data_IF_042952935760
#
_entry.id   IF_042952935760
#
_cell.length_a   1.000
_cell.length_b   1.000
_cell.length_c   1.000
_cell.angle_alpha   90.00
_cell.angle_beta   90.00
_cell.angle_gamma   90.00
#
_symmetry.space_group_name_H-M   'P 1'
#
loop_
_entity.id
_entity.type
_entity.pdbx_description
1 polymer ?
#
# COMPACT_ATOMS: atom_id res chain seq x y z
N UNK A 1 -4.77 -10.79 -23.48
CA UNK A 1 -4.56 -9.16 -23.92
C UNK A 1 -4.64 -8.44 -22.72
N UNK A 2 -3.41 -7.56 -22.14
CA UNK A 2 -3.66 -6.55 -21.27
C UNK A 2 -4.92 -5.87 -20.80
N UNK A 3 -5.32 -5.63 -19.61
CA UNK A 3 -6.04 -4.76 -19.31
C UNK A 3 -5.66 -3.76 -19.56
N UNK A 4 -4.86 -3.15 -19.19
CA UNK A 4 -4.54 -1.38 -19.59
C UNK A 4 -3.63 -1.42 -20.79
N UNK A 5 -3.92 -0.23 -21.73
CA UNK A 5 -2.84 -0.10 -22.79
C UNK A 5 -1.58 -0.14 -22.46
N UNK A 6 -0.64 -0.97 -22.89
CA UNK A 6 1.07 -1.00 -22.70
C UNK A 6 1.22 0.46 -22.79
N UNK A 7 0.92 0.78 -23.81
CA UNK A 7 1.33 2.34 -24.22
C UNK A 7 1.21 3.45 -23.53
N UNK A 8 0.80 3.24 -22.39
CA UNK A 8 0.34 4.43 -21.12
C UNK A 8 1.62 4.70 -20.22
N UNK A 9 2.60 3.30 -20.45
CA UNK A 9 3.23 3.13 -19.43
C UNK A 9 4.95 2.66 -20.09
N UNK A 10 5.73 3.49 -19.35
CA UNK A 10 7.36 3.78 -19.65
C UNK A 10 8.25 2.30 -19.28
N UNK A 11 7.24 1.35 -20.44
CA UNK A 11 8.24 0.02 -20.30
C UNK A 11 8.89 -0.30 -21.57
N UNK A 12 10.07 -0.53 -21.88
CA UNK A 12 11.21 -0.53 -22.49
C UNK A 12 10.54 -2.13 -23.15
N UNK A 13 10.65 -2.25 -25.20
CA UNK A 13 10.23 -2.79 -25.77
C UNK A 13 10.86 -4.33 -25.14
N UNK A 14 10.27 -5.71 -25.61
CA UNK A 14 10.91 -6.51 -25.07
C UNK A 14 10.84 -6.79 -23.43
N UNK A 15 10.46 -5.90 -22.19
CA UNK A 15 10.86 -6.53 -21.17
C UNK A 15 9.41 -6.77 -20.84
N UNK A 16 9.25 -7.87 -20.17
CA UNK A 16 8.26 -7.92 -18.80
C UNK A 16 8.15 -7.85 -17.55
N UNK A 17 7.32 -6.31 -17.54
CA UNK A 17 7.83 -5.87 -16.19
C UNK A 17 6.44 -6.37 -15.29
N UNK A 18 6.75 -7.74 -14.53
CA UNK A 18 6.17 -7.96 -13.73
C UNK A 18 6.44 -8.02 -12.11
N UNK A 19 6.99 -6.34 -12.08
CA UNK A 19 7.56 -6.06 -9.97
C UNK A 19 6.72 -5.32 -9.27
N UNK A 20 5.24 -4.52 -10.12
CA UNK A 20 4.28 -4.39 -9.85
C UNK A 20 4.29 -3.94 -8.00
N UNK A 21 4.77 -5.56 -7.35
CA UNK A 21 4.38 -4.89 -6.01
C UNK A 21 5.78 -4.87 -5.25
N UNK A 22 7.08 -4.73 -6.20
CA UNK A 22 8.47 -3.81 -5.54
C UNK A 22 8.05 -2.36 -6.16
N UNK A 23 8.12 -2.38 -7.37
CA UNK A 23 8.40 -1.10 -7.65
C UNK A 23 7.33 -1.32 -9.36
N UNK A 24 6.41 -0.33 -9.64
CA UNK A 24 5.71 -0.40 -11.04
C UNK A 24 6.45 0.21 -11.97
N UNK A 25 6.14 0.26 -13.05
CA UNK A 25 6.36 1.21 -14.75
C UNK A 25 5.06 2.10 -14.21
N UNK A 26 6.31 3.47 -14.42
CA UNK A 26 5.43 4.60 -14.84
C UNK A 26 4.84 5.27 -15.89
N UNK A 27 3.68 5.77 -15.54
CA UNK A 27 2.57 6.34 -16.59
C UNK A 27 3.30 6.83 -17.32
N UNK A 28 3.39 7.26 -18.63
CA UNK A 28 3.52 8.82 -19.68
C UNK A 28 3.00 9.68 -18.98
N UNK A 29 1.84 9.97 -18.90
CA UNK A 29 0.98 10.88 -18.09
C UNK A 29 1.52 11.57 -16.73
N UNK A 30 2.70 11.20 -16.19
CA UNK A 30 3.56 11.66 -15.11
C UNK A 30 4.22 12.77 -15.66
N UNK A 31 5.13 12.75 -16.59
CA UNK A 31 5.78 13.91 -17.32
C UNK A 31 4.89 15.38 -17.37
N UNK A 32 3.49 15.02 -18.10
CA UNK A 32 2.91 16.26 -17.81
C UNK A 32 2.31 16.69 -16.57
N UNK A 33 1.88 16.16 -15.68
CA UNK A 33 1.90 16.00 -14.10
C UNK A 33 3.18 17.01 -13.48
N UNK A 34 4.43 16.36 -13.76
CA UNK A 34 5.26 16.71 -13.07
C UNK A 34 5.43 18.57 -13.75
N UNK A 35 5.40 18.01 -15.43
CA UNK A 35 5.61 19.52 -16.13
C UNK A 35 4.37 21.00 -15.42
N UNK A 36 3.41 20.15 -15.47
CA UNK A 36 1.99 21.13 -14.24
C UNK A 36 2.68 21.80 -12.90
N UNK A 37 3.22 20.74 -12.31
CA UNK A 37 3.49 20.96 -10.88
C UNK A 37 4.87 22.15 -11.22
N UNK A 38 5.90 22.03 -12.15
CA UNK A 38 7.04 23.04 -12.68
C UNK A 38 6.83 24.31 -12.63
N UNK A 39 5.29 24.86 -13.83
CA UNK A 39 4.76 25.58 -14.06
C UNK A 39 3.89 26.39 -13.37
N UNK A 40 2.90 25.71 -12.54
CA UNK A 40 2.40 26.48 -11.07
C UNK A 40 3.44 26.78 -10.09
N UNK A 41 4.29 26.16 -9.50
CA UNK A 41 5.41 26.74 -8.90
C UNK A 41 6.08 27.69 -8.95
N UNK A 42 6.41 28.30 -10.22
CA UNK A 42 6.93 29.11 -10.58
C UNK A 42 6.15 30.52 -10.91
N UNK A 43 4.83 30.52 -10.91
CA UNK A 43 3.99 31.47 -10.80
C UNK A 43 3.64 32.16 -9.12
N UNK A 44 4.54 31.64 -8.22
CA UNK A 44 4.40 31.96 -6.53
C UNK A 44 3.40 31.63 -5.98
N UNK A 45 2.70 33.05 -5.54
CA UNK A 45 1.43 32.27 -4.90
C UNK A 45 -0.37 32.18 -5.82
N UNK A 46 -0.15 32.67 -7.05
CA UNK A 46 -1.16 32.10 -7.60
C UNK A 46 -0.82 30.66 -8.08
N UNK A 47 -0.01 30.04 -8.27
CA UNK A 47 0.31 28.97 -8.48
C UNK A 47 -0.23 27.84 -6.85
N UNK A 48 -0.04 28.73 -5.69
CA UNK A 48 -0.22 27.80 -4.57
C UNK A 48 -1.92 27.02 -4.76
N UNK A 49 -2.59 27.88 -5.01
CA UNK A 49 -3.99 27.67 -5.41
C UNK A 49 -3.95 26.69 -6.40
N UNK A 50 -3.60 26.22 -7.26
CA UNK A 50 -3.27 25.69 -8.19
C UNK A 50 -3.11 23.79 -7.66
N UNK A 51 -1.32 24.04 -6.77
CA UNK A 51 -1.58 23.08 -6.15
C UNK A 51 -2.51 22.57 -5.12
N UNK A 52 -2.96 23.57 -4.07
CA UNK A 52 -3.90 23.17 -3.45
C UNK A 52 -5.47 22.45 -3.87
N UNK A 53 -5.70 22.98 -5.05
CA UNK A 53 -6.11 21.95 -5.92
C UNK A 53 -5.82 20.84 -6.39
N UNK A 54 -4.80 20.46 -6.97
CA UNK A 54 -4.05 19.13 -6.99
C UNK A 54 -4.50 18.33 -5.45
N UNK A 55 -4.16 18.77 -4.99
CA UNK A 55 -4.19 18.26 -3.38
C UNK A 55 -5.59 17.80 -3.58
N UNK A 56 -6.59 18.57 -3.07
CA UNK A 56 -8.11 18.12 -3.95
C UNK A 56 -8.01 17.08 -4.31
N UNK A 57 -7.75 17.05 -5.78
CA UNK A 57 -8.13 16.15 -6.68
C UNK A 57 -7.49 14.66 -6.06
N UNK A 58 -6.25 15.07 -5.72
CA UNK A 58 -5.47 13.55 -5.35
C UNK A 58 -5.90 12.38 -4.59
N UNK A 59 -6.82 13.63 -3.33
CA UNK A 59 -7.59 13.22 -2.39
C UNK A 59 -8.96 12.52 -2.34
N UNK A 60 -9.35 13.07 -3.48
CA UNK A 60 -11.28 12.64 -4.07
C UNK A 60 -10.58 11.34 -4.50
N UNK A 61 -9.73 11.27 -5.52
CA UNK A 61 -8.98 9.76 -5.90
C UNK A 61 -9.05 9.16 -5.09
N UNK A 62 -8.43 9.29 -4.21
CA UNK A 62 -7.69 8.11 -2.69
C UNK A 62 -8.77 7.79 -2.22
N UNK A 63 -10.03 8.58 -1.95
CA UNK A 63 -11.25 9.04 -1.54
C UNK A 63 -11.80 7.45 -2.17
N UNK A 64 -11.75 7.46 -3.72
CA UNK A 64 -12.87 6.77 -4.49
C UNK A 64 -11.98 5.16 -4.32
N UNK A 65 -10.66 5.35 -4.15
CA UNK A 65 -9.95 3.91 -3.70
C UNK A 65 -10.32 3.49 -2.82
N UNK A 66 -10.24 3.97 -1.82
CA UNK A 66 -10.50 3.69 -0.22
C UNK A 66 -12.01 3.14 0.28
N UNK A 67 -13.28 3.91 -0.61
CA UNK A 67 -14.27 3.82 -0.68
C UNK A 67 -14.64 4.19 0.60
N UNK A 68 -14.36 5.43 0.35
CA UNK A 68 -14.77 6.50 1.87
C UNK A 68 -14.88 7.79 1.24
N UNK A 69 -15.38 8.90 2.10
CA UNK A 69 -15.56 10.46 2.11
C UNK A 69 -14.01 10.90 2.14
N UNK A 70 -13.89 12.12 1.22
CA UNK A 70 -12.21 12.76 1.09
C UNK A 70 -11.91 13.54 2.25
N UNK A 71 -12.70 13.73 3.12
CA UNK A 71 -12.35 14.24 4.45
C UNK A 71 -11.66 13.04 5.39
N UNK A 72 -11.51 12.06 5.05
CA UNK A 72 -11.04 10.84 6.02
C UNK A 72 -9.95 10.56 5.36
N UNK A 73 -9.42 11.40 4.14
CA UNK A 73 -7.88 11.08 3.45
C UNK A 73 -7.31 12.32 3.38
N UNK A 74 -5.85 11.44 4.49
CA UNK A 74 -5.04 13.01 4.14
C UNK A 74 -3.49 11.99 3.68
N UNK A 75 -2.16 13.01 3.82
CA UNK A 75 -1.04 12.14 2.98
C UNK A 75 -0.30 12.85 4.27
N UNK A 76 1.25 11.55 3.65
CA UNK A 76 2.20 11.99 4.53
C UNK A 76 3.40 11.12 3.75
N UNK A 77 4.62 11.38 4.19
CA UNK A 77 5.54 11.06 2.70
C UNK A 77 5.33 9.80 2.72
N UNK A 78 5.35 8.64 3.89
CA UNK A 78 5.11 6.91 3.44
C UNK A 78 4.36 6.52 4.52
N UNK A 79 4.75 5.32 4.43
CA UNK A 79 3.47 4.69 5.55
C UNK A 79 4.09 4.60 6.69
N UNK A 80 5.23 4.35 6.44
CA UNK A 80 6.20 4.21 8.38
C UNK A 80 5.69 5.41 8.82
N UNK A 81 6.10 6.68 8.55
CA UNK A 81 5.31 8.18 9.16
C UNK A 81 4.29 7.90 9.60
N UNK A 82 2.78 7.82 8.62
CA UNK A 82 1.50 7.67 8.97
C UNK A 82 1.59 6.58 10.06
N UNK A 83 2.06 5.49 10.69
CA UNK A 83 1.93 4.79 11.39
C UNK A 83 2.74 5.16 12.84
N UNK A 84 3.71 5.90 12.37
CA UNK A 84 4.68 6.31 13.78
C UNK A 84 3.66 7.55 14.28
N UNK A 85 2.95 8.28 13.76
CA UNK A 85 2.09 8.86 14.05
C UNK A 85 1.20 8.75 14.64
N UNK A 86 -0.08 7.47 14.81
CA UNK A 86 -0.81 6.36 15.09
C UNK A 86 0.15 6.39 16.46
N UNK A 87 0.71 5.08 16.27
CA UNK A 87 1.72 4.72 17.22
C UNK A 87 2.09 5.65 18.53
N UNK A 88 2.14 6.67 18.24
CA UNK A 88 3.39 8.00 19.37
C UNK A 88 2.01 8.51 19.69
N UNK A 89 1.20 8.21 19.26
CA UNK A 89 -0.73 9.29 19.85
C UNK A 89 -1.14 8.43 20.77
N UNK A 90 -0.65 7.02 20.78
CA UNK A 90 -1.07 5.84 21.76
C UNK A 90 -0.21 6.10 23.20
N UNK A 91 -1.11 5.69 24.23
CA UNK A 91 -0.44 5.42 25.64
C UNK A 91 -0.62 3.99 26.42
N UNK A 92 0.45 3.61 26.26
CA UNK A 92 0.71 1.89 26.81
C UNK A 92 1.36 2.01 28.14
N UNK A 93 0.51 0.96 28.27
CA UNK A 93 0.10 0.75 30.08
C UNK A 93 1.58 -0.55 30.48
N UNK A 94 1.74 -0.84 31.35
CA UNK A 94 2.30 -2.21 31.72
C UNK A 94 1.61 -2.98 31.40
N UNK A 95 2.11 -3.81 30.61
CA UNK A 95 1.50 -5.18 30.51
C UNK A 95 0.89 -5.39 29.05
N UNK A 96 0.57 -4.10 28.24
CA UNK A 96 -0.04 -3.80 27.40
C UNK A 96 0.75 -4.62 25.94
N UNK A 97 -0.04 -4.93 25.13
CA UNK A 97 0.65 -5.54 23.67
C UNK A 97 -0.34 -4.61 22.30
N UNK A 98 0.98 -5.49 21.55
CA UNK A 98 -0.15 -5.03 20.44
C UNK A 98 0.28 -6.80 19.15
N UNK A 99 -0.85 -6.88 18.69
CA UNK A 99 -1.16 -8.26 17.64
C UNK A 99 -0.18 -8.06 16.46
N UNK A 100 0.20 -8.20 16.22
CA UNK A 100 1.21 -8.37 14.22
C UNK A 100 1.36 -9.95 13.34
N UNK A 101 1.30 -10.00 12.30
CA UNK A 101 2.12 -11.12 11.44
C UNK A 101 3.50 -11.34 11.81
N UNK A 102 4.13 -12.51 12.07
CA UNK A 102 5.68 -12.52 12.50
C UNK A 102 5.97 -12.08 11.32
N UNK A 103 5.80 -11.89 9.92
CA UNK A 103 6.37 -11.61 9.22
C UNK A 103 5.50 -10.36 8.27
N UNK A 104 5.22 -9.37 9.41
CA UNK A 104 5.17 -8.38 9.14
C UNK A 104 6.16 -7.31 8.42
N UNK A 105 5.55 -6.36 6.93
CA UNK A 105 6.17 -5.76 7.24
C UNK A 105 7.10 -4.24 7.97
N UNK A 106 8.01 -4.18 7.97
CA UNK A 106 8.97 -3.27 9.09
C UNK A 106 8.34 -1.60 8.93
N UNK A 107 7.71 -1.43 8.21
CA UNK A 107 7.09 -0.16 8.19
C UNK A 107 5.48 0.15 9.30
N UNK A 108 5.30 -0.93 9.07
CA UNK A 108 3.73 -1.27 10.59
C UNK A 108 4.64 -1.53 11.71
N UNK A 109 5.40 -1.95 11.58
CA UNK A 109 5.79 -2.87 13.10
C UNK A 109 6.58 -1.61 13.74
N UNK A 110 7.45 -0.84 12.91
CA UNK A 110 8.83 -0.20 13.90
C UNK A 110 8.61 0.49 14.92
N UNK A 111 7.57 1.85 14.73
CA UNK A 111 7.20 2.41 15.52
C UNK A 111 6.22 2.04 17.27
N UNK A 112 6.52 0.87 16.85
CA UNK A 112 5.84 -0.05 18.10
C UNK A 112 7.03 -0.63 19.18
N UNK A 113 8.10 -1.19 18.26
CA UNK A 113 9.26 -2.01 18.85
C UNK A 113 10.14 -1.29 20.16
N UNK A 114 9.64 -0.02 20.20
CA UNK A 114 10.41 0.16 22.07
C UNK A 114 9.58 0.97 22.53
N UNK A 115 7.96 0.73 22.41
CA UNK A 115 6.90 1.17 22.88
C UNK A 115 5.78 0.53 24.26
N UNK A 116 6.27 -0.62 23.59
CA UNK A 116 5.14 -1.76 23.96
C UNK A 116 5.23 -2.95 23.50
N UNK A 117 4.86 -4.27 24.27
CA UNK A 117 4.95 -5.68 24.05
C UNK A 117 4.47 -5.89 22.61
N UNK A 118 5.11 -6.72 21.61
CA UNK A 118 4.95 -7.14 20.14
C UNK A 118 4.61 -8.85 20.59
N UNK A 119 3.00 -9.02 20.00
CA UNK A 119 2.84 -10.48 19.99
C UNK A 119 2.41 -11.41 18.37
N UNK A 120 3.32 -12.24 17.86
CA UNK A 120 3.56 -12.60 16.74
C UNK A 120 2.67 -13.45 16.48
N UNK A 121 1.55 -13.48 15.29
CA UNK A 121 0.94 -14.74 14.73
C UNK A 121 1.74 -15.08 13.93
N UNK A 122 1.36 -16.53 13.66
CA UNK A 122 2.26 -16.95 12.37
C UNK A 122 0.86 -17.63 11.57
N UNK A 123 1.00 -16.21 10.67
CA UNK A 123 -0.15 -16.57 9.25
C UNK A 123 -0.71 -15.99 9.39
N UNK A 124 -1.47 -15.88 8.25
CA UNK A 124 -2.82 -14.70 7.97
C UNK A 124 -4.04 -15.56 8.87
N UNK A 125 -4.20 -17.00 9.31
CA UNK A 125 -5.36 -17.73 10.03
C UNK A 125 -5.53 -16.30 11.22
N UNK A 126 -7.31 -15.74 11.11
CA UNK A 126 -7.61 -15.46 12.13
C UNK A 126 -7.49 -16.04 13.68
N UNK A 127 -7.60 -17.40 13.70
CA UNK A 127 -7.64 -18.33 14.74
C UNK A 127 -6.05 -17.93 15.46
N UNK A 128 -4.92 -17.88 14.72
CA UNK A 128 -3.52 -17.16 15.24
C UNK A 128 -3.50 -16.34 15.80
N UNK A 129 -3.95 -15.09 15.49
CA UNK A 129 -4.47 -14.13 15.99
C UNK A 129 -5.17 -13.92 17.40
N UNK A 130 -6.30 -14.75 17.22
CA UNK A 130 -7.20 -14.83 18.45
C UNK A 130 -6.41 -15.51 19.80
N UNK A 131 -5.85 -16.49 19.56
CA UNK A 131 -5.10 -17.43 20.21
C UNK A 131 -4.39 -15.94 20.84
N UNK A 132 -3.85 -14.99 20.78
CA UNK A 132 -2.75 -13.78 20.89
C UNK A 132 -3.34 -12.72 21.59
N UNK A 133 -4.74 -12.44 21.17
CA UNK A 133 -5.39 -11.08 21.30
C UNK A 133 -6.36 -11.42 22.95
N UNK A 134 -5.97 -10.29 23.76
CA UNK A 134 -6.54 -10.69 25.08
C UNK A 134 -7.24 -8.89 25.21
N UNK A 135 -7.48 -9.02 27.02
CA UNK A 135 -7.82 -7.26 27.44
C UNK A 135 -6.65 -6.40 27.24
N UNK A 136 -5.72 -6.87 27.44
CA UNK A 136 -4.31 -6.00 27.43
C UNK A 136 -4.03 -5.47 25.91
N UNK A 137 -4.66 -6.41 25.10
CA UNK A 137 -4.39 -5.84 23.03
C UNK A 137 -4.80 -4.52 22.96
N UNK A 138 -4.01 -3.55 22.83
CA UNK A 138 -4.42 -1.84 22.49
C UNK A 138 -4.20 -1.65 20.85
N UNK A 139 -3.51 -2.45 20.17
CA UNK A 139 -3.39 -2.47 18.55
C UNK A 139 -3.42 -4.26 17.83
N UNK A 140 -4.60 -4.38 16.66
CA UNK A 140 -4.02 -5.31 15.74
C UNK A 140 -3.60 -4.29 14.46
N UNK A 141 -2.06 -4.79 13.83
CA UNK A 141 -1.62 -3.99 12.81
C UNK A 141 -0.85 -5.13 11.80
N UNK A 142 -2.06 -5.42 10.33
CA UNK A 142 -1.29 -5.90 9.68
C UNK A 142 -0.89 -5.12 8.26
N UNK A 143 -0.73 -5.91 7.49
CA UNK A 143 -0.95 -5.33 5.52
C UNK A 143 -1.70 -6.77 5.43
N UNK A 144 -2.99 -5.52 4.88
CA UNK A 144 -4.28 -6.62 3.88
C UNK A 144 -3.24 -7.74 3.08
N UNK A 145 -2.29 -7.62 2.46
CA UNK A 145 -1.86 -8.71 1.87
C UNK A 145 -0.69 -8.56 2.25
N UNK A 146 -0.10 -9.52 2.45
CA UNK A 146 1.33 -10.08 2.74
C UNK A 146 2.59 -9.62 1.93
N UNK A 147 3.33 -9.18 2.42
CA UNK A 147 4.82 -9.19 1.22
C UNK A 147 5.07 -9.94 0.81
N UNK A 148 5.42 -10.92 1.58
CA UNK A 148 6.57 -12.04 2.02
C UNK A 148 5.75 -13.51 1.09
N UNK A 149 4.56 -13.70 1.44
CA UNK A 149 3.89 -14.60 0.92
C UNK A 149 2.69 -14.51 -0.53
N UNK A 150 2.33 -12.78 -0.56
CA UNK A 150 1.30 -13.13 -1.27
C UNK A 150 0.00 -12.85 -0.76
N UNK A 151 -0.45 -13.55 0.59
CA UNK A 151 -1.55 -14.28 1.06
C UNK A 151 -2.43 -13.50 1.88
N UNK A 152 -3.95 -13.78 1.48
CA UNK A 152 -4.54 -12.17 2.35
C UNK A 152 -5.09 -12.66 4.06
N UNK A 153 -5.21 -11.02 4.23
CA UNK A 153 -5.78 -11.51 6.04
C UNK A 153 -7.18 -11.23 5.66
N UNK A 154 -8.34 -11.91 6.46
CA UNK A 154 -9.92 -11.86 6.44
C UNK A 154 -9.66 -10.45 7.58
N UNK A 155 -9.87 -9.33 7.00
CA UNK A 155 -9.88 -8.25 7.90
C UNK A 155 -11.37 -8.11 8.81
N UNK A 156 -12.30 -9.10 8.36
CA UNK A 156 -13.52 -9.12 9.21
C UNK A 156 -12.96 -9.37 10.77
N UNK A 157 -12.64 -11.30 10.44
CA UNK A 157 -12.77 -11.71 11.34
C UNK A 157 -11.53 -11.25 12.66
N UNK A 158 -10.66 -9.99 12.05
CA UNK A 158 -9.64 -9.05 12.53
C UNK A 158 -10.31 -8.14 13.53
N UNK A 159 -11.59 -6.99 12.22
CA UNK A 159 -12.34 -6.54 12.89
C UNK A 159 -12.64 -7.18 14.58
N UNK A 160 -13.69 -7.97 14.38
CA UNK A 160 -14.16 -8.88 15.68
C UNK A 160 -13.23 -9.14 16.40
N UNK A 161 -12.24 -9.62 16.61
CA UNK A 161 -11.44 -9.40 17.45
C UNK A 161 -10.96 -8.12 18.07
N UNK A 162 -10.70 -7.40 17.15
CA UNK A 162 -10.38 -6.05 17.82
C UNK A 162 -11.37 -5.40 18.67
N UNK A 163 -12.93 -5.27 17.65
CA UNK A 163 -14.13 -4.64 18.94
C UNK A 163 -14.23 -5.68 20.20
N UNK A 164 -14.08 -6.65 19.88
CA UNK A 164 -14.05 -7.65 21.78
C UNK A 164 -12.73 -6.94 22.32
N UNK A 165 -12.24 -6.48 22.05
CA UNK A 165 -11.02 -6.23 23.49
C UNK A 165 -11.07 -4.51 23.28
N UNK A 166 -11.77 -3.82 22.61
CA UNK A 166 -11.08 -2.76 22.38
C UNK A 166 -9.77 -2.11 21.71
N UNK A 167 -9.79 -3.03 21.02
CA UNK A 167 -8.40 -2.63 20.35
C UNK A 167 -8.32 -1.72 18.98
N UNK A 168 -7.60 -1.22 18.43
CA UNK A 168 -7.17 -0.34 16.92
C UNK A 168 -6.81 -1.74 16.15
N UNK A 169 -7.75 -1.37 14.97
CA UNK A 169 -7.18 -2.32 13.87
C UNK A 169 -6.20 -0.93 12.84
N UNK A 170 -5.13 -1.48 12.55
CA UNK A 170 -4.54 -0.72 11.38
C UNK A 170 -4.36 -1.59 10.50
N UNK A 171 -4.02 -1.05 9.35
CA UNK A 171 -4.06 -1.69 7.72
C UNK A 171 -3.38 -0.77 7.01
N UNK A 172 -2.41 -1.59 6.51
CA UNK A 172 -1.09 -1.45 5.03
C UNK A 172 -2.13 -1.92 3.58
N UNK A 173 -2.82 -1.32 2.97
CA UNK A 173 -3.26 -1.36 1.80
C UNK A 173 -1.89 -1.98 0.68
N UNK A 174 -0.50 -1.12 0.77
CA UNK A 174 0.56 -1.07 0.04
C UNK A 174 0.41 -2.47 -0.97
N UNK A 175 -0.14 -3.37 -0.40
CA UNK A 175 0.32 -4.85 -1.21
C UNK A 175 -1.14 -4.95 -2.15
N UNK A 176 -1.92 -4.12 -1.97
CA UNK A 176 -3.61 -4.48 -2.24
C UNK A 176 -4.59 -2.87 -3.40
N UNK A 177 -3.85 -1.73 -2.71
CA UNK A 177 -4.68 -0.54 -3.27
C UNK A 177 -3.93 -0.71 -4.96
N UNK A 178 -4.85 -0.42 -5.39
CA UNK A 178 -4.86 0.03 -6.98
C UNK A 178 -4.74 -0.99 -7.76
N UNK A 179 -4.94 -2.68 -7.53
CA UNK A 179 -5.44 -4.09 -7.99
C UNK A 179 -6.94 -4.38 -7.29
N UNK A 180 -7.22 -4.27 -6.32
CA UNK A 180 -8.02 -4.58 -5.66
C UNK A 180 -9.30 -3.76 -4.83
N UNK A 181 -10.53 -4.14 -4.81
CA UNK A 181 -11.44 -3.16 -4.07
C UNK A 181 -11.13 -3.12 -2.84
N UNK A 182 -11.29 -2.09 -1.94
CA UNK A 182 -10.95 -1.96 -0.66
C UNK A 182 -12.27 -1.18 -0.13
N UNK A 183 -12.65 -1.40 1.21
CA UNK A 183 -13.57 -0.53 2.18
C UNK A 183 -12.69 -0.74 3.40
N UNK A 184 -11.79 0.62 3.18
CA UNK A 184 -10.96 1.57 4.44
C UNK A 184 -12.57 1.23 5.63
N UNK A 185 -13.06 1.37 5.84
CA UNK A 185 -14.16 1.44 6.78
C UNK A 185 -14.20 0.56 7.59
N UNK A 186 -13.34 -0.68 7.54
CA UNK A 186 -12.80 -1.77 8.35
C UNK A 186 -12.25 -1.42 9.50
N UNK A 187 -11.17 -0.51 8.84
CA UNK A 187 -9.85 -0.43 9.80
C UNK A 187 -10.62 1.21 10.51
N UNK A 188 -9.85 1.32 11.87
CA UNK A 188 -9.42 2.69 12.43
C UNK A 188 -8.70 3.91 12.22
N UNK A 189 -7.17 3.07 11.35
CA UNK A 189 -6.53 3.74 10.09
C UNK A 189 -5.80 3.06 9.26
N UNK A 190 -5.59 3.60 7.82
CA UNK A 190 -5.66 2.38 7.17
C UNK A 190 -4.15 3.50 6.39
N UNK A 191 -3.32 2.90 5.60
CA UNK A 191 -2.30 3.44 4.89
C UNK A 191 -1.85 2.54 3.55
N UNK A 192 -1.58 3.28 3.03
CA UNK A 192 -0.84 2.56 1.40
C UNK A 192 0.24 3.44 0.76
N UNK A 193 1.37 2.77 0.57
CA UNK A 193 2.38 3.57 -0.21
C UNK A 193 1.74 3.70 -1.78
N UNK A 194 2.21 4.57 -2.28
CA UNK A 194 1.72 5.11 -4.21
C UNK A 194 2.27 4.76 -5.35
N UNK A 195 3.63 4.27 -4.83
CA UNK A 195 4.70 4.02 -5.66
C UNK A 195 4.39 2.44 -6.42
N UNK A 196 3.22 1.74 -5.75
CA UNK A 196 3.79 0.30 -6.37
C UNK A 196 2.15 0.10 -7.03
N UNK A 197 1.07 -0.29 -6.86
CA UNK A 197 -0.05 -0.93 -7.31
C UNK A 197 -0.76 0.23 -7.90
N UNK A 198 -0.98 1.65 -7.04
CA UNK A 198 -1.31 2.98 -7.34
C UNK A 198 -0.90 3.36 -8.41
N UNK A 199 0.24 2.99 -9.43
CA UNK A 199 0.72 3.71 -9.49
C UNK A 199 1.38 5.22 -9.90
N UNK A 200 1.82 5.35 -8.64
CA UNK A 200 2.16 6.74 -8.55
C UNK A 200 3.89 6.72 -8.35
N UNK A 201 4.20 7.63 -7.57
CA UNK A 201 5.76 7.50 -7.39
C UNK A 201 5.76 7.80 -5.70
N UNK A 202 7.68 7.51 -5.10
CA UNK A 202 7.63 7.68 -3.64
C UNK A 202 7.56 8.97 -3.72
N UNK A 203 7.21 9.54 -1.78
CA UNK A 203 7.73 10.62 -1.63
C UNK A 203 5.89 10.84 -1.30
N UNK A 204 5.19 9.68 -1.14
CA UNK A 204 3.49 10.45 -0.50
C UNK A 204 2.72 8.76 -0.35
N UNK A 205 2.71 8.85 0.67
CA UNK A 205 1.74 7.93 0.94
C UNK A 205 0.16 8.11 1.42
N UNK A 206 -1.01 7.47 1.11
CA UNK A 206 -2.41 7.47 1.38
C UNK A 206 -2.32 7.43 3.16
N UNK A 207 -2.89 8.40 3.97
CA UNK A 207 -3.49 7.83 5.16
C UNK A 207 -5.05 8.30 5.15
N UNK A 208 -5.40 7.11 5.85
CA UNK A 208 -7.36 6.91 5.76
C UNK A 208 -7.42 7.61 7.98
N UNK A 209 -8.03 7.83 8.00
CA UNK A 209 -8.81 8.52 9.40
C UNK A 209 -10.16 8.03 9.85
N UNK A 210 -10.34 6.98 10.30
CA UNK A 210 -11.86 6.40 10.75
C UNK A 210 -12.07 7.48 11.94
N UNK A 211 -12.79 8.55 11.25
CA UNK A 211 -13.00 9.64 12.33
C UNK A 211 -14.65 9.33 12.71
N UNK A 212 -15.41 8.13 12.64
CA UNK A 212 -16.00 7.78 13.20
C UNK A 212 -16.00 6.79 14.45
N UNK A 213 -14.83 5.85 14.28
CA UNK A 213 -14.53 5.09 14.93
C UNK A 213 -13.28 5.89 16.17
N UNK A 214 -12.60 6.91 15.15
CA UNK A 214 -11.57 7.45 16.49
C UNK A 214 -11.95 9.08 16.47
N UNK A 215 -12.99 9.74 17.17
CA UNK A 215 -12.98 10.93 16.63
C UNK A 215 -12.23 11.40 17.76
N UNK A 216 -11.88 11.33 18.03
CA UNK A 216 -11.17 11.88 19.51
C UNK A 216 -9.36 12.04 19.18
N UNK A 217 -9.23 11.24 17.60
CA UNK A 217 -7.74 10.75 17.88
C UNK A 217 -6.58 12.58 17.39
N UNK A 218 -5.56 12.65 18.35
CA UNK A 218 -5.26 13.54 17.88
C UNK A 218 -3.46 13.06 17.54
N UNK A 219 -2.55 13.48 16.68
CA UNK A 219 -1.41 13.41 16.63
C UNK A 219 -0.46 14.02 17.88
N UNK A 220 0.48 13.36 18.37
CA UNK A 220 1.27 14.18 19.58
C UNK A 220 2.26 15.25 19.20
N UNK A 221 2.03 15.50 17.60
CA UNK A 221 3.13 16.61 17.29
C UNK A 221 2.18 16.82 16.15
N UNK A 222 2.06 18.10 15.66
CA UNK A 222 1.32 19.06 14.63
C UNK A 222 2.47 20.14 13.96
N UNK A 223 2.23 20.13 12.51
CA UNK A 223 2.94 21.18 11.85
C UNK A 223 1.73 22.28 11.32
N UNK A 224 2.13 23.69 10.87
CA UNK A 224 1.03 24.75 10.39
C UNK A 224 0.08 24.16 9.31
N UNK A 225 0.18 23.09 8.51
CA UNK A 225 -0.61 22.46 7.94
C UNK A 225 -1.43 21.55 8.11
N UNK A 226 -1.18 20.70 9.63
CA UNK A 226 -2.27 20.08 10.40
C UNK A 226 -3.08 21.14 11.41
N UNK A 227 -3.09 22.15 11.37
CA UNK A 227 -3.72 23.60 11.74
C UNK A 227 -5.27 23.63 10.91
N UNK A 228 -6.49 23.96 12.01
CA UNK A 228 -7.32 24.63 10.82
C UNK A 228 -7.01 26.17 10.40
N UNK A 229 -7.25 25.68 8.82
CA UNK A 229 -7.37 27.01 8.04
C UNK A 229 -7.66 28.63 8.94
N UNK A 230 -6.63 29.51 8.50
CA UNK A 230 -6.67 30.88 9.08
C UNK A 230 -6.07 30.78 10.80
N UNK A 231 -6.09 29.95 11.31
CA UNK A 231 -5.23 29.97 12.77
C UNK A 231 -3.63 30.49 12.95
N UNK A 232 -3.83 31.50 13.75
CA UNK A 232 -2.81 32.46 14.02
C UNK A 232 -2.30 32.13 15.43
N UNK A 233 -1.18 32.45 15.48
CA UNK A 233 -0.98 32.84 17.47
C UNK A 233 -0.23 31.54 18.25
N UNK A 234 0.30 31.75 19.19
CA UNK A 234 1.32 30.97 19.91
C UNK A 234 0.51 30.76 21.39
N UNK A 235 0.00 31.36 21.98
CA UNK A 235 -0.70 31.67 23.24
C UNK A 235 -1.45 30.90 24.02
N UNK A 236 -2.17 30.17 22.82
CA UNK A 236 -3.11 29.18 22.62
C UNK A 236 -2.77 28.83 21.47
N UNK A 237 -2.63 26.41 21.87
CA UNK A 237 -2.57 25.97 20.68
C UNK A 237 -3.76 26.12 19.77
N UNK A 238 -2.97 26.26 18.36
CA UNK A 238 -4.10 26.09 17.15
C UNK A 238 -4.98 25.30 17.13
N UNK A 239 -6.27 25.29 16.73
CA UNK A 239 -7.20 24.02 16.55
C UNK A 239 -6.35 23.18 15.13
N UNK A 240 -6.33 21.55 15.57
CA UNK A 240 -6.49 21.31 14.37
C UNK A 240 -7.46 20.89 13.81
N UNK A 241 -6.82 20.76 11.91
CA UNK A 241 -7.98 20.17 11.52
C UNK A 241 -8.80 18.82 11.63
N UNK A 242 -10.43 19.21 11.84
CA UNK A 242 -11.11 18.10 11.86
C UNK A 242 -11.14 17.20 10.70
N UNK A 243 -10.31 17.44 9.51
CA UNK A 243 -10.16 15.97 8.67
C UNK A 243 -8.96 15.68 8.73
N UNK A 244 -8.88 14.28 7.90
CA UNK A 244 -7.12 13.51 7.86
C UNK A 244 -6.41 14.21 7.20
N UNK A 245 -6.42 15.26 6.78
CA UNK A 245 -5.28 16.35 6.75
C UNK A 245 -4.40 16.70 7.67
N UNK A 246 -5.08 16.49 9.28
CA UNK A 246 -3.91 16.15 9.79
C UNK A 246 -3.10 15.53 9.88
N UNK A 247 -2.91 14.83 9.15
CA UNK A 247 -1.44 13.64 9.08
C UNK A 247 -0.12 14.80 8.20
N UNK A 248 -0.60 15.57 8.21
CA UNK A 248 -0.15 16.58 6.91
C UNK A 248 0.88 17.80 7.81
N UNK A 249 2.03 17.59 8.57
CA UNK A 249 2.85 18.50 9.06
C UNK A 249 2.85 19.54 8.74
N UNK A 250 3.62 19.69 7.19
CA UNK A 250 4.36 21.51 6.98
C UNK A 250 3.41 21.45 5.39
N UNK A 251 4.40 21.80 4.65
CA UNK A 251 3.94 21.38 3.00
C UNK A 251 3.65 19.97 2.52
N UNK A 252 2.44 19.86 1.79
CA UNK A 252 2.53 18.59 1.12
C UNK A 252 3.52 18.59 0.24
N UNK A 253 3.77 17.29 -0.12
CA UNK A 253 4.96 16.38 -0.87
C UNK A 253 3.96 17.14 -2.57
N UNK A 254 4.48 18.10 -3.09
CA UNK A 254 3.32 18.64 -4.34
C UNK A 254 3.75 17.60 -5.71
N UNK A 255 5.12 17.43 -5.96
CA UNK A 255 5.10 16.83 -6.95
C UNK A 255 4.94 15.68 -6.79
N UNK A 256 4.99 14.67 -6.14
CA UNK A 256 4.53 12.93 -5.86
C UNK A 256 3.16 13.55 -5.98
N UNK A 257 1.90 14.28 -5.49
CA UNK A 257 0.60 14.69 -4.72
C UNK A 257 0.12 14.90 -6.58
N UNK A 258 1.09 15.82 -7.39
CA UNK A 258 0.17 15.82 -8.97
C UNK A 258 0.49 14.56 -9.72
N UNK A 259 1.49 13.53 -9.60
CA UNK A 259 1.47 12.27 -9.92
C UNK A 259 0.10 11.57 -9.48
N UNK A 260 0.55 11.34 -8.58
CA UNK A 260 -0.75 10.42 -7.80
C UNK A 260 -1.76 11.19 -8.10
N UNK A 261 -2.00 12.28 -8.67
CA UNK A 261 -3.25 12.82 -8.80
C UNK A 261 -3.56 11.79 -10.23
N UNK A 262 -2.98 12.24 -11.08
CA UNK A 262 -2.93 11.43 -12.37
C UNK A 262 -3.35 9.87 -12.65
N UNK A 263 -2.40 9.28 -11.28
CA UNK A 263 -2.50 7.72 -11.11
C UNK A 263 -4.10 7.48 -11.07
N UNK A 264 -4.17 8.24 -9.98
CA UNK A 264 -6.04 7.72 -9.82
C UNK A 264 -6.65 7.84 -10.51
N UNK A 265 -6.55 9.59 -11.51
CA UNK A 265 -7.38 9.49 -13.02
C UNK A 265 -7.27 8.15 -13.52
N UNK A 266 -5.85 7.66 -14.01
CA UNK A 266 -6.34 6.67 -14.74
C UNK A 266 -6.61 5.59 -14.23
N UNK A 267 -6.55 5.26 -12.82
CA UNK A 267 -6.82 3.80 -12.25
C UNK A 267 -8.74 3.91 -12.16
N UNK A 268 -9.36 5.23 -12.20
CA UNK A 268 -10.52 5.32 -12.21
C UNK A 268 -11.37 5.13 -13.64
N UNK A 269 -10.56 5.04 -14.63
CA UNK A 269 -11.07 4.57 -16.15
C UNK A 269 -11.45 3.10 -16.29
N UNK A 270 -11.34 2.45 -14.69
CA UNK A 270 -11.01 1.32 -14.69
C UNK A 270 -12.08 0.59 -13.61
N UNK A 271 -13.08 -0.86 -13.74
CA UNK A 271 -13.71 -0.89 -12.50
C UNK A 271 -12.49 -1.55 -12.05
N UNK A 272 -12.24 -1.79 -10.08
CA UNK A 272 -11.34 -2.15 -9.72
C UNK A 272 -10.99 -3.84 -9.97
N UNK A 273 -12.42 -4.34 -9.73
CA UNK A 273 -13.24 -5.59 -9.86
C UNK A 273 -12.55 -6.53 -11.04
N UNK A 274 -12.43 -5.52 -11.98
CA UNK A 274 -12.02 -6.03 -13.17
C UNK A 274 -10.58 -6.11 -13.30
N UNK A 275 -9.61 -5.15 -12.66
CA UNK A 275 -8.82 -5.19 -12.28
C UNK A 275 -7.86 -6.56 -11.44
N UNK A 276 -8.95 -6.83 -10.82
CA UNK A 276 -8.46 -7.82 -9.73
C UNK A 276 -8.29 -9.21 -10.13
N UNK A 277 -9.77 -9.25 -11.33
CA UNK A 277 -9.45 -10.48 -11.75
C UNK A 277 -9.20 -10.72 -13.22
N UNK A 278 -8.25 -9.78 -13.41
CA UNK A 278 -7.30 -9.79 -14.94
C UNK A 278 -6.38 -10.75 -14.15
N UNK A 279 -5.90 -9.60 -13.32
CA UNK A 279 -4.87 -10.35 -12.36
C UNK A 279 -4.43 -11.36 -11.70
N UNK A 280 -5.37 -11.47 -10.79
CA UNK A 280 -6.05 -13.03 -10.74
C UNK A 280 -5.74 -14.09 -11.85
N UNK A 281 -6.43 -13.99 -12.84
CA UNK A 281 -6.20 -14.77 -14.14
C UNK A 281 -4.96 -15.22 -14.11
N UNK A 282 -3.73 -14.09 -14.20
CA UNK A 282 -2.42 -14.16 -14.72
C UNK A 282 -1.61 -14.85 -13.50
N UNK A 283 -1.94 -14.82 -12.41
CA UNK A 283 -2.08 -15.30 -11.18
C UNK A 283 -1.96 -16.85 -10.81
N UNK A 284 -3.06 -17.23 -11.50
CA UNK A 284 -3.52 -18.37 -11.58
C UNK A 284 -2.57 -19.15 -12.34
N UNK A 285 -2.49 -18.47 -13.97
CA UNK A 285 -1.85 -18.91 -14.94
C UNK A 285 -0.66 -19.71 -13.95
N UNK A 286 0.37 -18.62 -13.86
CA UNK A 286 1.46 -18.51 -13.25
C UNK A 286 1.35 -19.88 -12.52
N UNK A 287 0.37 -19.65 -11.43
CA UNK A 287 0.78 -21.00 -9.98
C UNK A 287 0.82 -22.22 -10.84
N UNK A 288 -0.61 -22.64 -11.85
CA UNK A 288 -0.48 -23.82 -12.04
C UNK A 288 0.74 -24.37 -13.48
N UNK A 289 1.60 -23.05 -14.14
CA UNK A 289 2.88 -23.91 -14.27
C UNK A 289 3.69 -24.23 -13.50
N UNK A 290 3.75 -23.47 -12.13
CA UNK A 290 4.68 -23.77 -11.36
C UNK A 290 4.60 -25.01 -10.68
N UNK A 291 3.21 -25.62 -10.56
CA UNK A 291 3.04 -26.88 -9.95
C UNK A 291 3.17 -27.69 -11.20
N UNK A 292 2.89 -27.88 -12.18
CA UNK A 292 3.49 -28.66 -13.16
C UNK A 292 4.80 -29.02 -13.50
N UNK A 293 5.46 -27.75 -13.12
CA UNK A 293 6.94 -27.45 -13.16
C UNK A 293 7.36 -27.93 -11.64
N UNK A 294 6.71 -28.97 -10.70
CA UNK A 294 7.04 -29.00 -9.52
C UNK A 294 7.36 -27.87 -8.60
N UNK A 295 7.44 -26.93 -9.07
CA UNK A 295 8.46 -25.65 -8.25
C UNK A 295 7.58 -25.03 -6.89
N UNK A 296 7.87 -25.17 -6.15
CA UNK A 296 7.56 -24.61 -5.11
C UNK A 296 6.97 -23.45 -4.68
N UNK A 297 5.60 -23.00 -3.94
CA UNK A 297 5.39 -21.35 -3.73
C UNK A 297 5.18 -21.61 -2.27
N UNK A 298 5.31 -20.05 -2.16
CA UNK A 298 4.56 -19.70 -0.86
C UNK A 298 3.28 -19.39 -0.55
N UNK A 299 2.67 -18.81 -2.08
CA UNK A 299 1.28 -18.32 -1.98
C UNK A 299 0.61 -18.84 -2.47
N UNK A 300 -0.55 -18.69 -1.57
CA UNK A 300 -1.84 -19.78 -1.31
C UNK A 300 -2.36 -19.99 -3.16
N UNK A 301 -2.84 -21.29 -3.37
CA UNK A 301 -3.87 -21.41 -4.63
C UNK A 301 -5.29 -20.61 -4.35
N UNK A 302 -5.69 -20.85 -3.73
CA UNK A 302 -7.21 -20.71 -3.14
C UNK A 302 -6.85 -18.79 -3.92
N UNK A 303 -7.82 -18.29 -4.53
CA UNK A 303 -8.03 -16.63 -5.19
C UNK A 303 -8.31 -16.00 -3.95
N UNK A 304 -9.16 -16.73 -3.11
CA UNK A 304 -9.81 -16.10 -2.31
C UNK A 304 -8.85 -15.44 -1.14
N UNK A 305 -7.79 -16.50 -1.42
CA UNK A 305 -6.29 -16.06 -0.16
C UNK A 305 -5.16 -15.51 -0.60
N UNK A 306 -5.13 -15.04 -2.30
CA UNK A 306 -3.95 -14.69 -2.33
C UNK A 306 -4.12 -13.47 -3.27
N UNK A 307 -3.40 -12.02 -3.37
CA UNK A 307 -3.47 -10.99 -4.29
C UNK A 307 -2.99 -11.44 -5.29
N UNK A 308 -1.91 -10.35 -6.07
CA UNK A 308 -1.64 -10.26 -7.53
C UNK A 308 0.04 -10.77 -7.60
N UNK A 309 0.49 -11.43 -6.40
CA UNK A 309 1.69 -11.76 -6.12
C UNK A 309 1.80 -13.26 -6.06
N UNK A 310 2.93 -13.70 -6.76
CA UNK A 310 3.18 -15.24 -7.13
C UNK A 310 4.74 -15.58 -5.93
N UNK A 311 5.05 -15.91 -5.26
CA UNK A 311 5.84 -15.66 -4.06
C UNK A 311 7.13 -17.02 -4.29
N UNK A 312 8.10 -17.65 -4.75
CA UNK A 312 9.00 -18.85 -5.16
C UNK A 312 9.86 -18.72 -4.15
N UNK A 313 10.03 -19.68 -3.23
CA UNK A 313 11.33 -19.69 -2.46
C UNK A 313 12.41 -20.00 -3.42
N UNK A 314 13.50 -19.07 -3.20
CA UNK A 314 14.43 -19.68 -3.66
C UNK A 314 16.24 -19.41 -2.98
N UNK A 315 16.78 -20.31 -2.75
CA UNK A 315 17.98 -19.81 -1.83
C UNK A 315 18.97 -18.83 -2.65
N UNK A 316 18.97 -18.63 -3.96
CA UNK A 316 19.82 -18.03 -4.99
C UNK A 316 19.27 -17.12 -5.69
N UNK A 317 17.86 -16.31 -5.00
CA UNK A 317 16.87 -15.55 -5.22
C UNK A 317 17.75 -14.57 -6.11
N UNK A 318 18.46 -13.73 -5.59
CA UNK A 318 19.37 -12.50 -5.81
C UNK A 318 19.81 -12.93 -7.45
N UNK A 319 20.80 -13.88 -7.46
CA UNK A 319 21.27 -14.56 -8.97
C UNK A 319 20.05 -15.00 -9.71
N UNK A 320 19.03 -15.67 -9.59
CA UNK A 320 18.06 -15.86 -10.42
C UNK A 320 17.34 -14.64 -11.03
N UNK A 321 17.05 -13.53 -9.93
CA UNK A 321 16.44 -12.12 -10.47
C UNK A 321 17.62 -11.54 -11.72
N UNK A 322 18.93 -11.44 -11.48
CA UNK A 322 20.13 -10.71 -12.42
C UNK A 322 19.83 -11.69 -13.44
N UNK A 323 19.70 -12.91 -13.74
CA UNK A 323 19.75 -13.99 -14.16
C UNK A 323 18.45 -13.80 -15.77
N UNK A 324 17.15 -13.61 -14.96
CA UNK A 324 15.66 -13.21 -15.16
C UNK A 324 15.63 -11.71 -16.41
N UNK A 325 16.64 -11.04 -15.19
CA UNK A 325 16.35 -9.13 -15.76
C UNK A 325 17.54 -9.44 -17.01
N UNK A 326 17.94 -10.29 -17.18
CA UNK A 326 19.12 -10.13 -18.45
C UNK A 326 18.21 -10.38 -19.52
N UNK A 327 17.11 -11.19 -19.19
CA UNK A 327 16.37 -11.99 -20.15
C UNK A 327 14.97 -11.25 -20.37
N UNK A 328 15.25 -9.99 -19.87
CA UNK A 328 14.25 -8.93 -20.21
C UNK A 328 12.86 -9.17 -19.26
N UNK A 329 12.98 -9.73 -18.19
CA UNK A 329 12.17 -10.12 -16.81
C UNK A 329 12.34 -9.50 -15.56
N UNK A 330 11.10 -8.82 -15.61
CA UNK A 330 12.07 -7.85 -14.02
C UNK A 330 10.92 -8.28 -12.97
N UNK A 331 11.46 -9.09 -11.91
CA UNK A 331 10.73 -9.35 -10.44
C UNK A 331 11.60 -8.84 -9.54
N UNK A 332 11.07 -8.95 -8.29
CA UNK A 332 11.69 -8.73 -7.37
C UNK A 332 12.35 -9.70 -6.38
N UNK A 333 13.05 -9.26 -5.40
CA UNK A 333 13.80 -10.27 -4.81
C UNK A 333 13.64 -9.63 -3.25
N UNK A 334 13.59 -10.85 -2.48
CA UNK A 334 14.11 -10.64 -0.97
C UNK A 334 13.63 -11.49 -0.09
N UNK A 335 14.23 -11.98 1.57
CA UNK A 335 13.90 -12.71 1.76
C UNK A 335 14.14 -14.54 1.41
N UNK A 336 15.34 -14.70 0.63
CA UNK A 336 15.50 -15.78 -0.15
C UNK A 336 14.15 -16.40 -1.02
N UNK A 337 13.13 -15.85 -1.58
CA UNK A 337 12.15 -15.61 -2.64
C UNK A 337 12.29 -14.75 -3.77
N UNK A 338 12.02 -15.31 -4.90
CA UNK A 338 11.39 -14.57 -6.09
C UNK A 338 9.96 -14.35 -5.91
N UNK A 339 9.60 -13.35 -6.01
CA UNK A 339 8.17 -12.57 -6.27
C UNK A 339 8.11 -11.92 -7.42
N UNK A 340 6.96 -12.49 -7.91
CA UNK A 340 6.20 -11.84 -9.65
C UNK A 340 5.35 -11.18 -9.36
N UNK A 341 4.50 -9.89 -9.67
CA UNK A 341 3.41 -9.33 -9.25
C UNK A 341 3.04 -8.86 -10.68
N UNK A 342 2.09 -9.16 -11.23
CA UNK A 342 1.56 -8.52 -12.38
C UNK A 342 0.81 -7.52 -11.55
N UNK A 343 0.14 -6.94 -12.83
CA UNK A 343 -0.87 -5.35 -12.67
C UNK A 343 -1.15 -5.42 -14.62
N UNK A 344 -2.38 -4.79 -14.95
CA UNK A 344 -3.23 -4.34 -15.57
C UNK A 344 -2.66 -4.26 -17.17
N UNK A 345 -1.37 -4.10 -17.03
CA UNK A 345 -0.36 -3.84 -17.98
C UNK A 345 0.48 -5.46 -18.76
N UNK A 346 0.23 -6.20 -18.01
CA UNK A 346 0.23 -7.31 -18.09
C UNK A 346 -0.51 -8.35 -18.41
N UNK A 347 0.34 -9.54 -19.12
CA UNK A 347 -0.86 -10.28 -20.26
C UNK A 347 -0.20 -12.27 -20.15
N UNK A 348 -0.92 -12.95 -20.52
CA UNK A 348 0.07 -14.16 -20.51
C UNK A 348 1.11 -14.60 -21.06
N UNK A 349 1.54 -13.69 -22.41
CA UNK A 349 2.92 -13.52 -22.58
C UNK A 349 3.90 -13.28 -21.64
N UNK A 350 3.38 -12.57 -20.57
CA UNK A 350 4.45 -12.15 -19.37
C UNK A 350 4.81 -13.42 -18.67
N UNK A 351 3.31 -14.15 -18.43
CA UNK A 351 3.42 -15.57 -17.43
C UNK A 351 4.32 -16.10 -18.72
N UNK A 352 4.76 -16.61 -19.72
CA UNK A 352 5.48 -17.38 -20.71
C UNK A 352 6.75 -17.04 -20.17
N UNK A 353 6.83 -16.05 -20.52
CA UNK A 353 8.44 -15.42 -20.47
C UNK A 353 8.80 -15.56 -19.34
N UNK A 354 8.23 -15.22 -17.98
CA UNK A 354 8.31 -15.68 -16.44
C UNK A 354 9.01 -17.00 -16.49
N UNK A 355 7.85 -18.13 -16.42
CA UNK A 355 8.50 -19.25 -16.67
C UNK A 355 9.71 -19.75 -17.57
N UNK A 356 9.94 -19.07 -18.90
CA UNK A 356 11.24 -19.66 -20.03
C UNK A 356 12.40 -18.62 -19.05
N UNK A 357 12.53 -17.43 -18.54
CA UNK A 357 13.42 -16.75 -17.90
C UNK A 357 13.37 -17.75 -16.74
N UNK A 358 12.41 -18.30 -15.95
CA UNK A 358 12.83 -19.02 -14.30
C UNK A 358 13.44 -20.36 -14.77
N UNK A 359 13.34 -20.80 -15.56
CA UNK A 359 13.41 -22.59 -15.60
C UNK A 359 14.75 -22.11 -16.33
N UNK A 360 15.24 -21.14 -17.07
CA UNK A 360 16.62 -21.32 -17.30
C UNK A 360 17.88 -20.42 -16.91
N UNK A 361 16.94 -19.87 -15.55
CA UNK A 361 17.78 -19.39 -14.39
C UNK A 361 17.76 -20.38 -13.10
N UNK A 362 17.54 -21.96 -13.31
CA UNK A 362 17.50 -22.69 -12.21
C UNK A 362 19.03 -23.97 -12.87
N UNK A 363 18.96 -23.84 -13.72
CA UNK A 363 20.21 -24.52 -14.44
C UNK A 363 20.95 -24.28 -14.47
#
# INVERSE_FOLDING_TARGET
MSLFDTKDFVIPDGVSHVCAGGETACLRRHDAALSRYLRDKSTGMAGRDAQEAEIARARAGAARLFSVDAGSIGFVSNVAEGVAMVAESLVFAGGDNIVIDAHEYPSVVGSFLSRVSIRQARGTAADRFDALVDARTRVIAVSYVSYLTGERFDLIALRELADRVGALLIVDYTQAAGYAPIDACIADFAFSACYKWVLGITGVAIAYWNRARQPAWTPISAGWYSFAPGSRGYDTPPPLRDDAMRFTRGNPAHAPIYVLAEALDYLACYDMRAIQAHVQTLTAALLNRLDALQIPVMTPRDPARHGASVCVPLDRAQAIVNAMAARGVLVWNGQSRVRISFHGYNDERDVDRVIDALRSSLI
#
